data_IF_432154995043
#
_entry.id   IF_432154995043
#
_cell.length_a   1.000
_cell.length_b   1.000
_cell.length_c   1.000
_cell.angle_alpha   90.00
_cell.angle_beta   90.00
_cell.angle_gamma   90.00
#
_symmetry.space_group_name_H-M   'P 1'
#
loop_
_entity.id
_entity.type
_entity.pdbx_description
1 polymer ?
#
# COMPACT_ATOMS: atom_id res chain seq x y z
N UNK A 1 -2.87 2.19 29.09
CA UNK A 1 -1.87 3.34 29.17
C UNK A 1 -0.75 3.46 28.07
N UNK A 2 -0.89 5.08 27.44
CA UNK A 2 -0.39 5.55 26.24
C UNK A 2 0.54 6.58 26.73
N UNK A 3 1.80 5.75 26.55
CA UNK A 3 3.66 6.45 26.41
C UNK A 3 4.07 6.44 25.39
N UNK A 4 3.70 6.01 24.27
CA UNK A 4 4.47 5.69 22.79
C UNK A 4 3.33 5.70 21.84
N UNK A 5 3.32 6.46 21.00
CA UNK A 5 2.75 6.66 19.63
C UNK A 5 3.12 5.39 18.94
N UNK A 6 2.46 4.54 18.20
CA UNK A 6 3.10 3.40 17.58
C UNK A 6 3.37 3.88 15.77
N UNK A 7 2.11 4.62 15.57
CA UNK A 7 1.78 4.85 14.94
C UNK A 7 2.92 5.92 13.80
N UNK A 8 2.95 7.30 14.88
CA UNK A 8 4.30 7.97 14.54
C UNK A 8 5.37 7.90 15.40
N UNK A 9 5.75 6.68 15.37
CA UNK A 9 6.91 6.40 16.50
C UNK A 9 7.73 7.20 17.25
N UNK A 10 6.66 8.10 18.28
CA UNK A 10 7.62 8.42 19.44
C UNK A 10 6.78 8.44 20.72
N UNK A 11 8.03 9.23 21.43
CA UNK A 11 7.18 8.97 22.98
C UNK A 11 6.40 10.32 22.95
N UNK A 12 5.40 9.98 24.02
CA UNK A 12 4.45 11.46 24.00
C UNK A 12 5.00 12.18 25.03
N UNK A 13 5.07 13.21 25.70
CA UNK A 13 5.47 14.29 26.11
C UNK A 13 4.67 13.66 27.65
N UNK A 14 3.60 13.59 27.75
CA UNK A 14 3.41 12.91 28.81
C UNK A 14 2.62 11.46 28.57
N UNK A 15 1.77 11.20 29.74
CA UNK A 15 0.69 10.18 29.50
C UNK A 15 -0.32 10.17 29.55
N UNK A 16 -1.07 9.36 28.95
CA UNK A 16 -2.50 9.42 28.26
C UNK A 16 -3.46 8.19 29.26
N UNK A 17 -3.84 8.54 30.11
CA UNK A 17 -4.73 6.94 30.57
C UNK A 17 -6.03 7.71 29.89
N UNK A 18 -6.44 6.11 29.34
CA UNK A 18 -8.05 5.76 29.33
C UNK A 18 -8.67 4.60 29.96
N UNK A 19 -10.50 4.90 30.43
CA UNK A 19 -10.60 4.37 31.33
C UNK A 19 -12.18 4.05 30.57
N UNK A 20 -12.24 2.98 30.16
CA UNK A 20 -13.67 1.91 29.50
C UNK A 20 -14.05 0.90 30.86
N UNK A 21 -15.35 0.44 30.36
CA UNK A 21 -16.06 -0.41 31.28
C UNK A 21 -16.26 -1.89 30.59
N UNK A 22 -14.81 -2.48 31.32
CA UNK A 22 -15.11 -4.06 30.38
C UNK A 22 -16.30 -5.05 30.86
N UNK A 23 -17.41 -4.88 31.10
CA UNK A 23 -18.46 -5.45 31.32
C UNK A 23 -19.53 -5.88 30.16
N UNK A 24 -19.11 -5.50 29.19
CA UNK A 24 -20.49 -5.36 27.82
C UNK A 24 -20.97 -6.75 27.79
N UNK A 25 -20.57 -7.54 28.22
CA UNK A 25 -21.12 -8.82 28.06
C UNK A 25 -22.53 -9.30 28.90
N UNK A 26 -22.40 -8.50 30.57
CA UNK A 26 -23.38 -8.42 30.86
C UNK A 26 -24.38 -6.75 31.32
N UNK A 27 -23.68 -5.95 31.33
CA UNK A 27 -24.24 -4.70 31.42
C UNK A 27 -25.30 -4.01 30.04
N UNK A 28 -24.83 -4.60 28.70
CA UNK A 28 -25.89 -4.65 27.93
C UNK A 28 -25.23 -3.01 26.81
N UNK A 29 -23.88 -2.86 27.22
CA UNK A 29 -23.09 -1.66 26.50
C UNK A 29 -23.20 -2.18 24.82
N UNK A 30 -23.53 -0.45 24.20
CA UNK A 30 -23.05 -0.93 22.61
C UNK A 30 -21.96 -0.51 22.21
N UNK A 31 -21.88 -0.94 20.90
CA UNK A 31 -20.90 -0.43 19.83
C UNK A 31 -20.35 1.08 20.24
N UNK A 32 -19.26 1.14 20.14
CA UNK A 32 -19.06 2.92 20.51
C UNK A 32 -18.81 3.56 19.56
N UNK A 33 -19.78 4.45 19.00
CA UNK A 33 -20.07 4.45 17.55
C UNK A 33 -18.58 5.91 17.29
N UNK A 34 -18.67 6.41 18.22
CA UNK A 34 -17.01 7.51 18.37
C UNK A 34 -15.79 6.96 17.90
N UNK A 35 -15.39 5.98 18.35
CA UNK A 35 -14.42 4.98 17.96
C UNK A 35 -14.21 4.52 16.17
N UNK A 36 -15.47 4.19 15.80
CA UNK A 36 -15.93 3.81 14.64
C UNK A 36 -15.73 4.54 13.32
N UNK A 37 -16.57 5.62 13.74
CA UNK A 37 -16.27 7.46 13.41
C UNK A 37 -14.98 7.53 13.11
N UNK A 38 -14.03 7.62 14.19
CA UNK A 38 -12.49 8.19 14.31
C UNK A 38 -11.71 6.72 13.02
N UNK A 39 -12.51 5.55 12.87
CA UNK A 39 -11.73 5.02 11.52
C UNK A 39 -12.40 5.36 10.23
N UNK A 40 -11.41 5.65 9.36
CA UNK A 40 -12.14 5.99 8.25
C UNK A 40 -12.84 4.42 7.45
N UNK A 41 -14.02 4.48 7.01
CA UNK A 41 -14.49 3.12 5.96
C UNK A 41 -14.26 2.19 5.92
N UNK A 42 -12.95 2.33 5.22
CA UNK A 42 -11.78 1.28 4.64
C UNK A 42 -11.01 0.41 5.92
N UNK A 43 -10.98 0.86 6.93
CA UNK A 43 -10.02 0.47 8.17
C UNK A 43 -11.18 0.30 9.03
N UNK A 44 -11.11 -1.26 9.38
CA UNK A 44 -11.89 -1.99 10.63
C UNK A 44 -11.44 -1.71 11.81
N UNK A 45 -12.31 -1.36 12.77
CA UNK A 45 -11.45 -0.89 14.32
C UNK A 45 -11.08 -2.71 14.37
N UNK A 46 -9.45 -2.96 14.88
CA UNK A 46 -9.59 -3.88 15.21
C UNK A 46 -10.19 -4.99 16.59
N UNK A 47 -10.54 -3.99 17.34
CA UNK A 47 -11.28 -4.24 18.79
C UNK A 47 -12.70 -3.69 19.04
N UNK A 48 -13.28 -4.66 19.49
CA UNK A 48 -14.29 -3.93 19.65
C UNK A 48 -14.89 -3.59 21.43
N UNK A 49 -14.61 -2.06 20.83
CA UNK A 49 -14.71 -0.76 21.59
C UNK A 49 -16.22 -0.45 22.11
N UNK A 50 -16.68 -1.14 22.97
CA UNK A 50 -18.46 -1.27 23.62
C UNK A 50 -17.92 -0.18 24.97
N UNK A 51 -19.43 1.13 25.21
CA UNK A 51 -19.90 1.65 26.15
C UNK A 51 -18.69 3.10 26.20
N UNK A 52 -19.09 3.86 27.07
CA UNK A 52 -18.60 4.92 27.30
C UNK A 52 -17.28 4.54 27.59
N UNK A 53 -15.61 5.72 26.85
CA UNK A 53 -14.55 5.62 27.48
C UNK A 53 -14.22 7.05 27.75
N UNK A 54 -13.21 7.27 29.10
CA UNK A 54 -12.97 8.39 29.37
C UNK A 54 -11.19 8.77 29.46
N UNK A 55 -11.54 9.44 28.71
CA UNK A 55 -9.23 9.55 28.50
C UNK A 55 -9.04 10.81 28.82
N UNK A 56 -8.02 11.06 29.84
CA UNK A 56 -7.44 11.84 30.43
C UNK A 56 -5.53 12.24 30.61
N UNK A 57 -4.93 13.04 30.41
CA UNK A 57 -3.51 13.65 30.70
C UNK A 57 -3.10 13.67 31.94
N UNK A 58 -2.19 12.53 32.16
CA UNK A 58 -1.59 12.67 33.45
C UNK A 58 -0.31 13.55 33.42
N UNK A 59 0.04 14.12 34.07
CA UNK A 59 1.25 15.28 34.61
C UNK A 59 2.64 14.42 35.16
N UNK A 60 3.98 14.81 34.64
CA UNK A 60 4.85 14.56 35.48
C UNK A 60 5.25 12.49 35.19
N UNK A 61 6.48 12.49 35.52
CA UNK A 61 7.51 11.06 35.50
C UNK A 61 7.12 10.03 36.54
N UNK A 62 6.70 10.10 37.43
CA UNK A 62 6.56 8.74 38.77
C UNK A 62 5.17 7.51 38.69
N UNK A 63 5.53 6.94 39.54
CA UNK A 63 5.04 6.01 39.70
C UNK A 63 3.30 6.27 39.98
N UNK A 64 3.28 6.89 41.06
CA UNK A 64 2.51 7.37 41.86
C UNK A 64 1.73 8.43 41.50
N UNK A 65 1.17 9.14 40.24
CA UNK A 65 0.72 10.57 40.24
C UNK A 65 -0.44 10.52 40.31
N UNK A 66 -1.03 11.80 40.58
CA UNK A 66 -2.64 12.07 40.80
C UNK A 66 -2.85 13.70 40.45
N UNK A 67 -2.58 13.89 39.49
CA UNK A 67 -2.33 15.11 38.79
C UNK A 67 -3.08 14.79 37.44
N UNK A 68 -4.61 14.94 36.89
CA UNK A 68 -4.75 14.46 35.99
C UNK A 68 -4.41 16.23 34.69
N UNK A 69 -4.35 15.83 33.30
CA UNK A 69 -4.16 17.52 32.68
C UNK A 69 -5.36 17.24 31.49
N UNK A 70 -5.73 18.13 31.28
CA UNK A 70 -6.45 18.39 29.89
C UNK A 70 -5.81 17.83 28.58
N UNK A 71 -7.02 17.02 27.62
CA UNK A 71 -5.75 16.13 26.22
C UNK A 71 -6.04 17.72 25.38
N UNK A 72 -4.88 17.93 24.73
CA UNK A 72 -4.88 18.72 23.39
C UNK A 72 -4.95 18.07 22.48
N UNK A 73 -5.20 19.06 21.32
CA UNK A 73 -5.73 18.56 19.99
C UNK A 73 -4.24 17.22 19.29
N UNK A 74 -3.12 17.35 19.87
CA UNK A 74 -2.23 16.44 19.87
C UNK A 74 -1.96 15.17 20.61
N UNK A 75 -2.70 14.90 21.46
CA UNK A 75 -3.35 14.12 22.55
C UNK A 75 -4.51 13.01 21.93
N UNK A 76 -5.47 14.09 21.23
CA UNK A 76 -6.20 13.39 20.79
C UNK A 76 -5.74 12.50 19.28
N UNK A 77 -5.01 13.37 18.83
CA UNK A 77 -4.39 12.72 17.32
C UNK A 77 -3.44 10.96 18.39
N UNK A 78 -2.67 10.91 19.50
CA UNK A 78 -2.60 9.59 20.06
C UNK A 78 -3.60 8.73 20.24
N UNK A 79 -4.63 9.14 21.13
CA UNK A 79 -5.44 8.12 21.50
C UNK A 79 -6.40 7.45 19.78
N UNK A 80 -6.58 8.55 18.82
CA UNK A 80 -6.89 8.13 17.55
C UNK A 80 -6.30 7.04 17.20
N UNK A 81 -5.31 6.71 16.90
CA UNK A 81 -4.00 6.02 16.68
C UNK A 81 -4.15 4.78 17.31
N UNK A 82 -4.41 5.25 18.76
CA UNK A 82 -4.16 3.99 20.12
C UNK A 82 -5.18 3.08 19.92
N UNK A 83 -6.69 3.88 19.13
CA UNK A 83 -7.93 3.07 19.50
C UNK A 83 -7.50 2.34 17.58
N UNK A 84 -7.32 2.83 16.75
CA UNK A 84 -7.24 2.00 15.27
C UNK A 84 -6.14 1.01 15.61
N UNK A 85 -4.76 0.72 16.56
CA UNK A 85 -3.70 0.36 16.31
C UNK A 85 -3.88 -1.36 17.34
N UNK A 86 -5.05 -0.68 18.45
CA UNK A 86 -5.02 -2.00 19.80
C UNK A 86 -5.61 -3.56 18.92
N UNK A 87 -5.04 -3.97 18.73
CA UNK A 87 -5.40 -5.50 19.17
C UNK A 87 -5.31 -6.27 20.82
N UNK A 88 -6.11 -7.45 20.71
CA UNK A 88 -6.08 -8.20 22.14
C UNK A 88 -4.86 -9.27 21.25
N UNK A 89 -3.93 -9.54 21.34
CA UNK A 89 -3.09 -10.23 21.29
C UNK A 89 -2.92 -10.63 22.87
N UNK A 90 -3.11 -12.03 22.79
CA UNK A 90 -3.24 -12.41 24.26
C UNK A 90 -2.60 -11.88 25.04
N UNK A 91 -2.69 -11.78 26.34
CA UNK A 91 -1.86 -11.80 27.97
C UNK A 91 -0.76 -13.08 28.60
N UNK A 92 -0.52 -13.91 27.11
CA UNK A 92 0.22 -15.17 27.20
C UNK A 92 1.64 -15.25 26.29
N UNK A 93 2.22 -14.19 25.94
CA UNK A 93 3.45 -14.31 25.88
C UNK A 93 3.84 -13.74 27.11
N UNK A 94 4.52 -14.37 28.29
CA UNK A 94 5.33 -14.00 29.33
C UNK A 94 6.07 -12.90 28.79
N UNK A 95 6.10 -11.70 29.71
CA UNK A 95 7.05 -10.58 30.07
C UNK A 95 8.26 -12.15 30.97
N UNK A 96 9.40 -12.37 29.85
CA UNK A 96 10.43 -12.60 30.22
C UNK A 96 11.56 -11.89 29.66
N UNK A 97 12.50 -11.37 30.43
CA UNK A 97 13.56 -10.61 30.09
C UNK A 97 13.34 -9.69 29.42
N UNK A 98 13.69 -8.45 30.26
CA UNK A 98 13.95 -7.25 30.21
C UNK A 98 15.62 -7.11 30.10
N UNK A 99 16.04 -8.09 28.93
CA UNK A 99 17.49 -7.58 28.23
C UNK A 99 17.83 -6.81 27.06
N UNK A 100 18.08 -5.79 27.89
CA UNK A 100 19.20 -5.11 26.82
C UNK A 100 19.94 -6.26 25.88
N UNK A 101 19.83 -5.20 24.63
CA UNK A 101 21.39 -6.07 23.76
C UNK A 101 22.36 -4.98 24.25
N UNK A 102 23.70 -5.71 24.17
CA UNK A 102 24.65 -5.11 24.72
C UNK A 102 25.30 -3.97 24.39
N UNK A 103 24.35 -3.47 23.18
CA UNK A 103 24.61 -1.80 23.15
C UNK A 103 23.74 -1.18 23.17
N UNK A 104 23.14 -1.11 23.89
CA UNK A 104 21.82 -0.18 24.27
C UNK A 104 20.24 0.43 23.07
N UNK A 105 20.46 -0.30 22.33
CA UNK A 105 19.75 0.37 21.40
C UNK A 105 18.39 -0.75 21.46
N UNK A 106 17.14 0.40 21.39
CA UNK A 106 15.99 0.03 21.49
C UNK A 106 15.30 -0.78 20.65
N UNK A 107 14.90 -2.40 21.15
CA UNK A 107 14.14 -3.30 20.26
C UNK A 107 13.25 -2.70 19.85
N UNK A 108 13.51 -2.18 18.30
CA UNK A 108 11.97 -1.54 17.83
C UNK A 108 10.87 -2.95 17.47
N UNK A 109 9.84 -2.36 18.11
CA UNK A 109 8.46 -3.41 18.05
C UNK A 109 7.97 -4.06 16.74
N UNK A 110 7.34 -5.24 17.05
CA UNK A 110 7.44 -5.70 15.40
C UNK A 110 6.10 -4.54 14.53
N UNK A 111 5.51 -3.43 15.63
CA UNK A 111 4.91 -2.78 14.84
C UNK A 111 5.42 -1.26 14.25
N UNK A 112 6.34 -1.29 14.65
CA UNK A 112 7.15 -0.38 13.60
C UNK A 112 8.21 -0.93 12.92
N UNK A 113 8.12 -2.05 12.27
CA UNK A 113 8.65 -2.44 10.64
C UNK A 113 7.74 -2.42 9.66
N UNK A 114 8.99 -1.12 8.88
CA UNK A 114 8.16 -0.98 7.68
C UNK A 114 8.99 -1.51 6.32
N UNK A 115 8.32 -2.00 5.03
CA UNK A 115 8.98 -2.62 4.07
C UNK A 115 8.89 -1.40 2.91
N UNK A 116 9.73 -1.27 1.98
CA UNK A 116 9.68 -1.10 0.60
C UNK A 116 8.99 -1.37 -0.13
N UNK A 117 7.89 0.20 -0.60
CA UNK A 117 7.05 -0.29 -1.62
C UNK A 117 6.98 1.08 -2.98
N UNK A 118 6.77 0.66 -3.91
CA UNK A 118 6.09 1.38 -5.03
C UNK A 118 5.10 2.36 -4.90
N UNK A 119 5.06 3.69 -4.88
CA UNK A 119 3.42 4.06 -5.31
C UNK A 119 3.95 4.67 -6.50
N UNK A 120 2.59 3.90 -7.50
CA UNK A 120 2.74 4.29 -9.23
C UNK A 120 1.81 5.68 -9.25
N UNK A 121 2.42 6.75 -9.16
CA UNK A 121 1.75 7.91 -9.02
C UNK A 121 0.65 8.42 -10.70
N UNK A 122 -0.67 8.62 -10.39
CA UNK A 122 -0.90 8.29 -11.65
C UNK A 122 -1.23 10.40 -12.03
N UNK A 123 -1.58 10.42 -13.65
CA UNK A 123 -1.80 11.65 -14.38
C UNK A 123 -1.72 13.08 -13.29
N UNK A 124 -2.84 12.66 -12.75
CA UNK A 124 -3.30 13.79 -11.72
C UNK A 124 -2.12 14.45 -10.95
N UNK A 125 -1.53 13.44 -9.80
CA UNK A 125 -0.51 13.30 -9.00
C UNK A 125 1.19 13.49 -9.63
N UNK A 126 1.13 13.48 -10.65
CA UNK A 126 2.71 14.07 -11.61
C UNK A 126 2.21 15.52 -12.34
N UNK A 127 1.25 15.88 -12.75
CA UNK A 127 0.70 17.13 -13.69
C UNK A 127 1.13 17.98 -12.25
N UNK A 128 0.34 18.01 -11.22
CA UNK A 128 0.09 19.19 -10.55
C UNK A 128 0.96 19.44 -9.12
N UNK A 129 1.28 18.23 -9.15
CA UNK A 129 2.42 17.88 -8.03
C UNK A 129 3.95 18.13 -8.28
N UNK A 130 3.85 17.87 -9.50
CA UNK A 130 5.60 16.78 -10.04
C UNK A 130 5.86 15.96 -9.81
N UNK A 131 4.82 15.01 -8.83
CA UNK A 131 5.39 13.61 -8.21
C UNK A 131 5.96 12.87 -9.28
N UNK A 132 6.98 11.95 -9.44
CA UNK A 132 7.80 11.02 -10.28
C UNK A 132 6.65 9.52 -10.61
N UNK A 133 6.41 9.08 -11.89
CA UNK A 133 5.83 8.17 -11.76
C UNK A 133 6.24 6.81 -11.24
N UNK A 134 7.14 6.55 -10.80
CA UNK A 134 7.29 5.67 -9.59
C UNK A 134 8.12 6.59 -8.11
N UNK A 135 8.15 6.00 -7.41
CA UNK A 135 8.24 7.04 -6.00
C UNK A 135 8.36 5.59 -5.06
N UNK A 136 9.40 5.82 -4.35
CA UNK A 136 9.65 4.86 -3.20
C UNK A 136 9.01 5.09 -1.85
N UNK A 137 8.19 4.32 -1.40
CA UNK A 137 7.85 4.38 -0.23
C UNK A 137 7.68 3.48 1.49
N UNK A 138 7.86 3.70 2.01
CA UNK A 138 7.62 2.98 3.52
C UNK A 138 6.37 2.53 3.99
N UNK A 139 6.33 1.47 3.64
CA UNK A 139 4.85 1.04 3.91
C UNK A 139 4.84 -0.12 5.26
N UNK A 140 4.11 0.04 6.96
CA UNK A 140 4.10 -0.18 7.68
C UNK A 140 3.45 -1.78 7.33
N UNK A 141 4.11 -2.57 8.12
CA UNK A 141 3.47 -4.14 7.80
C UNK A 141 2.13 -4.59 8.26
N UNK A 142 1.51 -3.29 8.90
CA UNK A 142 0.38 -3.65 9.81
C UNK A 142 -0.64 -3.35 8.51
N UNK A 143 0.06 -2.60 7.69
CA UNK A 143 -0.73 -1.16 6.34
C UNK A 143 -1.90 -2.59 5.68
N UNK A 144 -3.02 -2.11 5.38
CA UNK A 144 -4.28 -2.67 4.81
C UNK A 144 -3.67 -3.73 3.30
N UNK A 145 -3.09 -3.35 2.68
CA UNK A 145 -2.96 -4.39 1.38
C UNK A 145 -2.21 -5.57 1.99
N UNK A 146 -1.59 -6.11 3.06
CA UNK A 146 -1.14 -6.95 2.86
C UNK A 146 -2.51 -8.40 3.36
N UNK A 147 -3.79 -7.46 3.60
CA UNK A 147 -5.24 -8.32 3.57
C UNK A 147 -6.18 -8.25 2.98
N UNK A 148 -6.09 -6.96 2.43
CA UNK A 148 -7.21 -5.92 0.79
C UNK A 148 -6.00 -5.64 -0.12
N UNK A 149 -6.34 -6.58 -0.78
CA UNK A 149 -5.57 -6.43 -2.02
C UNK A 149 -5.77 -6.69 -3.22
N UNK A 150 -5.00 -6.33 -4.26
CA UNK A 150 -5.68 -6.96 -5.70
C UNK A 150 -4.30 -7.59 -6.14
N UNK A 151 -3.80 -8.46 -7.05
CA UNK A 151 -2.72 -9.09 -7.25
C UNK A 151 -2.74 -9.12 -8.80
N UNK A 152 -1.63 -9.29 -9.47
CA UNK A 152 -1.50 -8.97 -11.12
C UNK A 152 -0.80 -10.42 -11.72
N UNK A 153 -1.88 -10.91 -12.69
CA UNK A 153 -1.63 -12.05 -13.28
C UNK A 153 -0.77 -12.12 -13.95
N UNK A 154 0.08 -11.30 -14.81
CA UNK A 154 1.17 -10.79 -14.80
C UNK A 154 2.02 -11.53 -14.11
N UNK A 155 2.39 -10.44 -12.84
CA UNK A 155 3.12 -10.71 -12.07
C UNK A 155 3.20 -12.23 -11.45
N UNK A 156 1.82 -13.04 -11.31
CA UNK A 156 2.10 -14.34 -11.06
C UNK A 156 2.92 -15.24 -11.98
N UNK A 157 2.14 -15.32 -13.09
CA UNK A 157 3.09 -15.72 -14.05
C UNK A 157 4.62 -15.58 -14.25
N UNK A 158 5.46 -14.34 -13.87
CA UNK A 158 6.56 -13.57 -13.68
C UNK A 158 7.23 -14.28 -12.07
N UNK A 159 6.39 -15.10 -11.58
CA UNK A 159 6.49 -15.62 -10.22
C UNK A 159 7.02 -14.78 -9.32
N UNK A 160 6.49 -13.24 -9.57
CA UNK A 160 6.89 -12.18 -8.86
C UNK A 160 5.59 -11.75 -8.28
N UNK A 161 5.92 -11.95 -6.66
CA UNK A 161 5.02 -11.73 -5.82
C UNK A 161 4.23 -10.30 -4.98
N UNK A 162 3.80 -9.88 -5.97
CA UNK A 162 3.06 -8.39 -5.93
C UNK A 162 1.99 -8.05 -5.05
N UNK A 163 1.21 -7.76 -4.19
CA UNK A 163 0.32 -6.81 -3.87
C UNK A 163 -0.05 -5.35 -4.46
N UNK A 164 -1.22 -4.90 -4.82
CA UNK A 164 -1.87 -3.88 -5.07
C UNK A 164 -2.82 -3.31 -4.28
N UNK A 165 -2.84 -1.97 -4.44
CA UNK A 165 -3.78 -1.28 -3.36
C UNK A 165 -3.92 -0.16 -4.42
N UNK A 166 -5.69 0.28 -4.72
CA UNK A 166 -5.29 2.05 -4.90
C UNK A 166 -5.19 2.53 -4.09
N UNK A 167 -4.90 3.75 -3.86
CA UNK A 167 -5.08 5.22 -2.94
C UNK A 167 -6.23 5.76 -3.21
N UNK A 168 -6.65 6.25 -2.19
CA UNK A 168 -8.05 6.89 -1.97
C UNK A 168 -8.09 8.13 -2.87
N UNK A 169 -8.53 8.76 -3.89
CA UNK A 169 -8.71 9.29 -5.22
C UNK A 169 -8.94 11.08 -3.86
N UNK A 170 -7.54 12.01 -4.63
CA UNK A 170 -7.02 12.99 -4.37
C UNK A 170 -8.42 13.86 -4.18
N UNK A 171 -8.54 14.46 -3.23
CA UNK A 171 -9.77 15.41 -3.17
C UNK A 171 -9.50 16.97 -4.02
N UNK A 172 -8.37 17.02 -3.98
CA UNK A 172 -8.31 18.00 -5.24
C UNK A 172 -8.74 17.55 -6.71
N UNK A 173 -9.35 15.89 -6.94
CA UNK A 173 -9.57 15.40 -7.86
C UNK A 173 -11.35 15.01 -7.98
N UNK A 174 -11.37 14.95 -6.87
CA UNK A 174 -13.14 14.84 -6.58
C UNK A 174 -14.08 15.92 -6.23
N UNK A 175 -13.59 16.87 -5.29
CA UNK A 175 -13.88 18.29 -5.36
C UNK A 175 -13.87 19.31 -6.57
N UNK A 176 -13.07 19.05 -7.88
CA UNK A 176 -12.61 19.93 -8.64
C UNK A 176 -14.26 19.81 -9.39
N UNK A 177 -14.56 20.99 -10.27
CA UNK A 177 -15.48 21.38 -11.24
C UNK A 177 -14.96 20.61 -12.24
N UNK A 178 -15.71 20.13 -13.54
CA UNK A 178 -15.59 19.81 -14.40
C UNK A 178 -14.71 20.80 -16.00
N UNK A 179 -15.01 21.95 -15.12
CA UNK A 179 -14.29 22.98 -15.87
C UNK A 179 -12.87 23.50 -15.21
N UNK A 180 -12.31 23.06 -13.92
CA UNK A 180 -11.45 23.50 -12.82
C UNK A 180 -10.68 21.82 -13.79
N UNK A 181 -11.21 20.81 -14.13
CA UNK A 181 -10.19 19.44 -14.36
C UNK A 181 -10.00 19.38 -15.90
N UNK A 182 -10.92 20.41 -16.63
CA UNK A 182 -10.57 20.63 -17.60
C UNK A 182 -9.34 21.63 -17.95
N UNK A 183 -9.49 22.26 -17.70
CA UNK A 183 -8.22 23.66 -17.56
C UNK A 183 -6.81 22.99 -16.85
N UNK A 184 -7.12 21.88 -15.85
CA UNK A 184 -5.71 21.77 -14.77
C UNK A 184 -4.86 20.81 -15.64
N UNK A 185 -6.01 20.17 -16.35
CA UNK A 185 -5.80 18.53 -16.74
C UNK A 185 -6.07 18.66 -18.51
N UNK A 186 -6.37 19.66 -19.56
CA UNK A 186 -6.14 19.71 -20.77
C UNK A 186 -7.39 18.66 -21.47
N UNK A 187 -8.48 18.44 -21.10
CA UNK A 187 -9.61 17.38 -20.83
C UNK A 187 -8.61 15.96 -20.64
N UNK A 188 -7.23 15.63 -19.85
CA UNK A 188 -7.10 14.41 -19.50
C UNK A 188 -7.78 14.30 -18.07
N UNK A 189 -8.31 12.68 -17.35
CA UNK A 189 -8.60 12.27 -16.57
C UNK A 189 -7.37 12.28 -15.39
N UNK A 190 -7.85 12.97 -14.46
CA UNK A 190 -6.67 12.99 -13.36
C UNK A 190 -6.17 11.53 -13.03
N UNK A 191 -7.21 10.62 -12.90
CA UNK A 191 -7.32 9.50 -12.47
C UNK A 191 -6.53 8.36 -13.19
N UNK A 192 -6.20 9.01 -14.52
CA UNK A 192 -5.45 8.17 -15.16
C UNK A 192 -4.08 7.35 -15.05
N UNK A 193 -3.67 6.28 -14.63
CA UNK A 193 -2.84 5.59 -14.90
C UNK A 193 -2.47 4.16 -15.48
N UNK A 194 -1.93 4.66 -16.77
CA UNK A 194 -1.38 3.47 -17.28
C UNK A 194 -0.72 2.17 -16.81
N UNK A 195 0.07 2.52 -16.20
CA UNK A 195 1.27 1.26 -15.83
C UNK A 195 0.76 0.61 -15.07
N UNK A 196 -0.23 1.20 -13.82
CA UNK A 196 -1.12 0.00 -13.00
C UNK A 196 -2.31 -0.21 -13.96
N UNK A 197 -2.88 -0.29 -14.99
CA UNK A 197 -4.06 -0.74 -15.95
C UNK A 197 -3.03 -1.45 -16.36
N UNK A 198 -1.93 -1.72 -17.07
CA UNK A 198 -1.35 -2.61 -17.78
C UNK A 198 -0.68 -3.70 -16.67
N UNK A 199 -0.26 -3.56 -15.62
CA UNK A 199 -0.41 -4.44 -14.33
C UNK A 199 -1.09 -5.54 -14.40
N UNK A 200 -2.32 -4.70 -14.16
CA UNK A 200 -3.56 -5.52 -14.27
C UNK A 200 -4.09 -6.26 -15.38
N UNK A 201 -3.89 -6.64 -16.14
CA UNK A 201 -3.89 -7.08 -17.43
C UNK A 201 -4.33 -8.80 -17.10
N UNK A 202 -5.75 -9.38 -17.75
CA UNK A 202 -6.26 -10.65 -17.35
C UNK A 202 -5.17 -11.56 -18.23
N UNK A 203 -4.43 -12.15 -16.98
CA UNK A 203 -3.52 -13.25 -18.15
C UNK A 203 -4.18 -14.50 -17.95
N UNK A 204 -5.06 -14.88 -16.63
CA UNK A 204 -5.43 -16.24 -16.30
C UNK A 204 -7.20 -16.24 -16.77
N UNK A 205 -8.04 -17.70 -16.78
CA UNK A 205 -9.09 -17.64 -16.68
C UNK A 205 -9.49 -16.40 -15.68
N UNK A 206 -11.19 -15.40 -16.29
CA UNK A 206 -11.63 -14.81 -15.60
C UNK A 206 -11.52 -14.88 -13.94
N UNK A 207 -11.30 -14.48 -13.08
CA UNK A 207 -11.50 -14.79 -11.54
C UNK A 207 -13.02 -14.63 -11.18
N UNK A 208 -13.33 -15.63 -10.23
CA UNK A 208 -14.60 -15.96 -10.11
C UNK A 208 -15.38 -14.43 -9.66
N UNK A 209 -14.96 -13.86 -9.20
CA UNK A 209 -15.49 -12.45 -8.72
C UNK A 209 -15.64 -11.34 -9.77
N UNK A 210 -14.78 -11.59 -10.74
CA UNK A 210 -15.36 -10.41 -11.92
C UNK A 210 -15.70 -11.37 -13.08
N UNK A 211 -16.64 -11.71 -13.66
CA UNK A 211 -17.02 -12.73 -14.41
C UNK A 211 -16.95 -11.58 -16.05
N UNK A 212 -16.60 -10.37 -15.99
CA UNK A 212 -16.63 -9.48 -16.94
C UNK A 212 -14.79 -9.40 -17.10
N UNK A 213 -13.62 -9.81 -16.58
CA UNK A 213 -12.40 -9.94 -16.64
C UNK A 213 -12.03 -10.83 -17.88
N UNK A 214 -11.60 -10.20 -19.08
CA UNK A 214 -11.36 -10.32 -20.98
C UNK A 214 -10.22 -10.54 -20.70
N UNK A 215 -9.96 -11.73 -21.12
CA UNK A 215 -8.46 -12.18 -21.36
C UNK A 215 -7.62 -11.39 -22.72
N UNK A 216 -6.77 -11.00 -22.03
CA UNK A 216 -5.90 -9.54 -22.40
C UNK A 216 -6.49 -7.93 -21.65
N UNK A 217 -7.23 -7.90 -21.27
CA UNK A 217 -7.80 -6.58 -20.65
C UNK A 217 -8.14 -6.64 -19.16
N UNK A 218 -7.99 -5.30 -18.73
CA UNK A 218 -7.76 -5.07 -17.17
C UNK A 218 -9.00 -5.29 -16.92
N UNK A 219 -9.66 -5.81 -15.44
CA UNK A 219 -10.94 -5.57 -14.92
C UNK A 219 -11.39 -4.11 -14.95
N UNK A 220 -12.63 -4.22 -15.17
CA UNK A 220 -13.20 -2.27 -15.55
C UNK A 220 -12.95 -1.33 -14.44
N UNK A 221 -12.82 -2.32 -12.85
CA UNK A 221 -12.02 -1.02 -11.84
C UNK A 221 -10.52 -1.06 -12.05
N UNK A 222 -9.84 -1.29 -13.12
CA UNK A 222 -8.37 -1.06 -13.28
C UNK A 222 -8.46 -0.61 -14.63
N UNK A 223 -9.65 -0.23 -15.02
CA UNK A 223 -9.60 0.52 -16.62
C UNK A 223 -10.47 1.87 -16.51
N UNK A 224 -10.69 2.34 -15.43
CA UNK A 224 -11.64 3.68 -15.48
C UNK A 224 -11.21 3.88 -13.69
N UNK A 225 -10.87 5.40 -13.67
CA UNK A 225 -10.88 5.94 -12.20
C UNK A 225 -9.69 5.09 -11.45
N UNK A 226 -8.76 4.92 -12.38
CA UNK A 226 -7.47 4.13 -11.23
C UNK A 226 -6.93 5.13 -10.49
N UNK A 227 -6.29 6.57 -10.27
CA UNK A 227 -5.73 6.87 -9.77
C UNK A 227 -4.33 6.36 -9.06
N UNK A 228 -3.80 7.41 -7.93
CA UNK A 228 -2.57 6.60 -7.69
C UNK A 228 -2.86 5.08 -7.16
N UNK A 229 -1.46 4.40 -7.21
CA UNK A 229 -1.31 3.03 -6.61
C UNK A 229 -0.40 2.69 -5.72
N UNK A 230 -0.40 1.61 -4.64
CA UNK A 230 0.63 1.21 -3.98
C UNK A 230 0.52 -0.49 -4.32
N UNK A 231 2.45 -0.17 -4.38
CA UNK A 231 2.27 -1.86 -5.12
C UNK A 231 3.49 -2.33 -3.59
N UNK A 232 3.71 -3.05 -3.13
CA UNK A 232 4.52 -3.89 -2.50
C UNK A 232 4.78 -5.54 -2.98
N UNK A 233 5.84 -6.22 -2.09
CA UNK A 233 5.71 -7.32 -2.04
C UNK A 233 5.19 -8.48 -1.28
N UNK A 234 4.25 -9.80 -1.29
CA UNK A 234 3.81 -10.26 -0.31
C UNK A 234 4.71 -10.87 0.32
N UNK A 235 5.71 -11.24 -0.27
CA UNK A 235 6.74 -11.62 0.73
C UNK A 235 7.81 -10.64 1.78
N UNK A 236 7.13 -9.28 1.32
CA UNK A 236 7.57 -8.42 2.28
C UNK A 236 9.27 -7.62 2.17
N UNK A 237 10.03 -8.78 1.34
CA UNK A 237 10.93 -7.82 0.54
C UNK A 237 11.24 -6.61 -0.07
N UNK A 238 11.86 -5.67 -0.37
CA UNK A 238 11.40 -4.71 -1.01
C UNK A 238 11.22 -4.41 -2.26
N UNK A 239 10.75 -3.70 -2.80
CA UNK A 239 10.40 -3.11 -3.95
C UNK A 239 10.93 -1.73 -4.76
N UNK A 240 11.76 -1.66 -5.22
CA UNK A 240 12.44 -0.21 -5.62
C UNK A 240 11.49 -0.39 -7.18
N UNK A 241 11.47 1.36 -7.09
CA UNK A 241 10.96 2.13 -7.86
C UNK A 241 11.27 2.03 -9.56
N UNK A 242 12.82 1.52 -9.62
CA UNK A 242 12.83 0.53 -11.03
C UNK A 242 12.35 -0.28 -11.77
N UNK A 243 12.37 -1.41 -10.01
CA UNK A 243 10.95 -2.70 -10.41
C UNK A 243 10.39 -2.27 -10.46
N UNK A 244 9.26 -1.74 -10.13
CA UNK A 244 8.05 -1.41 -10.99
C UNK A 244 7.42 -1.02 -11.67
N UNK A 245 8.82 0.16 -12.12
CA UNK A 245 9.05 0.78 -13.60
C UNK A 245 9.37 -0.14 -14.73
N UNK A 246 10.01 -0.94 -14.58
CA UNK A 246 10.32 -2.19 -15.19
C UNK A 246 9.53 -3.51 -15.39
N UNK A 247 8.57 -3.54 -14.34
CA UNK A 247 7.57 -4.72 -14.29
C UNK A 247 6.29 -3.80 -15.25
N UNK A 248 5.81 -2.91 -15.06
CA UNK A 248 4.71 -2.08 -15.01
C UNK A 248 5.13 -1.90 -16.93
N UNK A 249 6.39 -1.56 -17.46
CA UNK A 249 7.07 -0.93 -19.55
C UNK A 249 6.61 -2.64 -19.63
N UNK A 250 7.04 -3.78 -19.11
CA UNK A 250 7.02 -5.56 -19.76
C UNK A 250 5.19 -5.48 -19.94
N UNK A 251 5.15 -5.00 -19.00
CA UNK A 251 3.17 -5.35 -18.94
C UNK A 251 2.47 -4.82 -20.04
N UNK A 252 2.81 -3.06 -20.26
CA UNK A 252 2.36 -2.07 -21.32
C UNK A 252 3.03 -2.70 -22.52
N UNK A 253 4.41 -3.25 -23.00
CA UNK A 253 4.64 -3.23 -24.16
C UNK A 253 5.03 -4.51 -24.38
N UNK A 254 5.73 -5.32 -23.98
CA UNK A 254 5.70 -7.00 -24.30
C UNK A 254 4.63 -7.93 -24.02
N UNK A 255 3.70 -7.76 -22.99
CA UNK A 255 2.92 -8.98 -22.75
C UNK A 255 1.52 -8.01 -23.23
N UNK A 256 0.90 -6.71 -23.40
CA UNK A 256 0.34 -6.56 -24.09
C UNK A 256 0.09 -6.91 -25.38
N UNK A 257 1.59 -7.04 -26.17
CA UNK A 257 1.54 -7.36 -27.20
C UNK A 257 1.73 -9.16 -28.11
N UNK A 258 1.57 -9.76 -27.18
CA UNK A 258 1.27 -11.11 -26.70
C UNK A 258 -0.21 -11.41 -26.87
N UNK A 259 -0.88 -10.65 -25.82
CA UNK A 259 -2.07 -10.71 -25.88
C UNK A 259 -2.71 -10.08 -26.98
N UNK A 260 -2.67 -9.14 -27.52
CA UNK A 260 -3.12 -8.71 -28.88
C UNK A 260 -2.89 -9.67 -30.48
N UNK A 261 -1.29 -10.42 -30.44
CA UNK A 261 -1.19 -11.13 -31.10
C UNK A 261 -2.14 -12.71 -30.55
N UNK A 262 -2.45 -13.04 -30.03
CA UNK A 262 -3.27 -14.27 -29.34
C UNK A 262 -4.70 -13.39 -29.47
N UNK A 263 -5.14 -12.43 -29.99
CA UNK A 263 -6.33 -12.07 -30.47
C UNK A 263 -6.70 -11.68 -31.97
N UNK A 264 -5.54 -11.80 -32.43
CA UNK A 264 -5.18 -11.80 -33.87
C UNK A 264 -5.15 -10.38 -34.20
N UNK A 265 -4.94 -9.22 -34.06
CA UNK A 265 -4.35 -8.32 -34.07
C UNK A 265 -3.46 -8.31 -35.51
N UNK A 266 -2.59 -8.98 -35.76
CA UNK A 266 -1.46 -9.21 -36.47
C UNK A 266 -1.54 -9.49 -37.95
N UNK A 267 -2.70 -9.46 -38.60
CA UNK A 267 -3.07 -10.10 -39.83
C UNK A 267 -2.06 -9.74 -41.00
N UNK A 268 -1.21 -10.83 -41.52
CA UNK A 268 -1.81 -12.04 -41.87
C UNK A 268 -1.33 -13.33 -40.55
N UNK A 269 -0.42 -13.34 -39.84
CA UNK A 269 0.04 -13.91 -38.53
C UNK A 269 -0.93 -14.66 -38.14
N UNK A 270 -0.32 -15.56 -38.12
CA UNK A 270 -1.20 -17.19 -37.42
C UNK A 270 -1.50 -16.70 -35.52
N UNK A 271 -2.75 -16.40 -35.14
CA UNK A 271 -2.95 -16.06 -33.86
C UNK A 271 -1.96 -16.66 -32.68
N UNK A 272 -1.69 -16.23 -32.05
CA UNK A 272 -0.93 -17.23 -30.58
C UNK A 272 -1.99 -17.64 -29.71
N UNK A 273 -1.89 -19.18 -29.30
CA UNK A 273 -2.86 -19.88 -28.30
C UNK A 273 -2.17 -19.53 -27.23
N UNK A 274 -3.39 -19.05 -25.90
CA UNK A 274 -3.02 -18.94 -24.90
C UNK A 274 -2.08 -19.50 -24.04
N UNK A 275 -1.66 -20.70 -24.16
CA UNK A 275 -0.73 -21.97 -23.73
C UNK A 275 0.71 -21.25 -24.28
N UNK A 276 0.85 -20.52 -25.77
CA UNK A 276 1.92 -20.12 -25.94
C UNK A 276 2.19 -19.06 -25.64
N UNK A 277 1.01 -17.61 -25.29
CA UNK A 277 1.76 -16.55 -24.39
C UNK A 277 2.11 -17.05 -23.15
N UNK A 278 1.19 -17.96 -22.44
CA UNK A 278 1.77 -18.57 -20.72
C UNK A 278 3.31 -19.07 -21.26
N UNK A 279 4.27 -19.84 -22.22
CA UNK A 279 4.79 -20.36 -22.50
C UNK A 279 5.95 -18.96 -22.74
N UNK A 280 5.62 -17.64 -22.76
CA UNK A 280 6.79 -17.20 -22.87
C UNK A 280 6.44 -15.66 -22.07
N UNK A 281 5.37 -15.67 -21.13
CA UNK A 281 5.86 -15.19 -20.48
C UNK A 281 5.95 -15.45 -19.14
N UNK A 282 6.91 -15.17 -18.82
CA UNK A 282 8.24 -16.28 -17.71
C UNK A 282 9.06 -15.84 -16.83
N UNK A 283 9.55 -15.93 -15.65
CA UNK A 283 10.58 -15.30 -14.96
C UNK A 283 12.05 -15.02 -16.25
N UNK A 284 12.45 -15.88 -16.73
CA UNK A 284 13.50 -15.83 -17.22
C UNK A 284 13.53 -14.38 -18.60
N UNK A 285 12.61 -15.06 -19.34
CA UNK A 285 12.19 -13.60 -20.28
C UNK A 285 11.99 -12.29 -19.72
N UNK A 286 11.56 -11.71 -17.95
CA UNK A 286 11.40 -10.83 -17.39
C UNK A 286 12.67 -10.51 -17.22
N UNK A 287 13.98 -11.45 -16.53
CA UNK A 287 14.98 -10.97 -16.16
C UNK A 287 16.03 -10.48 -17.48
N UNK A 288 15.55 -11.28 -18.48
CA UNK A 288 16.57 -11.26 -19.42
C UNK A 288 16.16 -9.29 -20.21
N UNK A 289 14.61 -8.88 -19.97
CA UNK A 289 14.11 -7.89 -20.36
C UNK A 289 14.57 -6.69 -19.52
N UNK A 290 14.88 -7.02 -18.10
CA UNK A 290 14.59 -6.11 -16.99
C UNK A 290 16.59 -5.53 -17.04
N UNK A 291 17.22 -6.95 -17.24
CA UNK A 291 18.64 -6.02 -17.77
C UNK A 291 18.69 -5.29 -18.83
N UNK A 292 17.86 -5.12 -20.11
CA UNK A 292 18.09 -4.17 -21.33
C UNK A 292 17.56 -2.94 -20.93
N UNK A 293 16.68 -3.14 -19.88
CA UNK A 293 15.45 -2.23 -19.60
C UNK A 293 16.49 -1.24 -18.94
N UNK A 294 17.25 -1.69 -17.50
CA UNK A 294 18.22 -1.30 -16.95
C UNK A 294 19.18 -0.38 -17.65
N UNK A 295 20.18 -1.03 -18.75
CA UNK A 295 21.19 -1.10 -19.24
C UNK A 295 20.86 0.54 -20.22
N UNK A 296 19.66 0.46 -21.09
CA UNK A 296 19.06 1.31 -21.68
C UNK A 296 18.82 2.67 -20.91
N UNK A 297 18.51 2.28 -19.84
CA UNK A 297 17.84 3.20 -18.66
C UNK A 297 19.32 4.19 -17.91
N UNK A 298 20.50 3.11 -18.10
CA UNK A 298 21.92 3.87 -17.04
C UNK A 298 22.16 5.03 -18.48
N UNK A 299 21.89 3.90 -19.37
CA UNK A 299 23.13 5.20 -20.41
C UNK A 299 22.09 6.46 -20.82
N UNK A 300 21.19 6.60 -20.60
CA UNK A 300 20.12 8.02 -20.42
C UNK A 300 20.59 8.80 -19.33
N UNK A 301 20.71 7.90 -18.16
CA UNK A 301 20.75 8.77 -16.93
C UNK A 301 22.35 8.49 -16.34
N UNK A 302 23.18 8.68 -17.33
CA UNK A 302 24.97 8.81 -17.20
C UNK A 302 25.20 9.86 -17.42
N UNK A 303 24.01 10.67 -18.26
CA UNK A 303 24.91 12.07 -18.14
C UNK A 303 24.42 13.05 -17.10
N UNK A 304 23.67 12.43 -15.95
CA UNK A 304 22.97 13.25 -14.67
C UNK A 304 24.34 12.57 -13.27
N UNK A 305 24.93 11.27 -13.88
CA UNK A 305 25.87 10.77 -12.71
C UNK A 305 24.80 9.96 -11.51
N UNK A 306 23.55 9.45 -12.01
CA UNK A 306 22.92 8.15 -11.27
C UNK A 306 23.12 7.09 -11.65
N UNK A 307 23.50 6.32 -11.00
CA UNK A 307 24.30 4.49 -10.77
C UNK A 307 22.51 3.56 -10.62
N UNK A 308 22.33 3.29 -11.44
CA UNK A 308 21.03 2.25 -10.95
C UNK A 308 21.37 1.20 -10.38
N UNK A 309 20.56 0.51 -9.49
CA UNK A 309 20.39 -0.73 -9.02
C UNK A 309 20.92 -1.87 -9.83
N UNK A 310 21.39 -2.93 -9.66
CA UNK A 310 22.11 -3.71 -10.55
C UNK A 310 20.95 -5.02 -9.88
N UNK A 311 20.66 -5.22 -8.72
CA UNK A 311 20.04 -6.10 -8.13
C UNK A 311 18.53 -6.45 -9.33
N UNK A 312 17.75 -7.52 -9.84
CA UNK A 312 16.97 -7.61 -10.13
C UNK A 312 15.95 -7.90 -8.54
N UNK A 313 14.56 -7.18 -9.16
CA UNK A 313 13.69 -8.09 -8.04
C UNK A 313 13.56 -9.28 -7.47
N UNK A 314 14.12 -10.24 -8.46
CA UNK A 314 14.02 -11.57 -7.57
C UNK A 314 15.41 -12.17 -6.15
N UNK A 315 16.56 -10.94 -6.78
CA UNK A 315 17.84 -11.45 -6.25
C UNK A 315 17.35 -10.62 -4.50
N UNK A 316 16.38 -9.54 -3.98
CA UNK A 316 16.06 -8.65 -3.11
C UNK A 316 15.19 -9.81 -1.61
#
# INVERSE_FOLDING_TARGET
>A
MIQRNEVLDRIITGRIRFQYRDSFLSDGSKLNRAIVALSNESARVRYDWRGPIMAFGMGGHGLDQRICRDLNPVDFRHLVDYFRTYTIDSDDEEDSDETENEYGEPKTSRLSKKVMGVKINCEGDQKVFGAPPFEEVEVPLLHPIFHNHDTSDIAALLELPILTAKYPPNKAWVEASPEDLRTRFECYYPFVNQAATFLHLTATKAAKDDPKSTWGWAPMRWQSKVGSVLVVRQDRKPLLPLHAEALSKYCQFHASRLFAHSMGEFEPEKPMTRDEVHATIKRPMFVVYYEKFRDDKQEKELDKGTILPIETPYDM
#
